data_IF_073694726299
#
_entry.id   IF_073694726299
#
_cell.length_a   1.000
_cell.length_b   1.000
_cell.length_c   1.000
_cell.angle_alpha   90.00
_cell.angle_beta   90.00
_cell.angle_gamma   90.00
#
_symmetry.space_group_name_H-M   'P 1'
#
loop_
_entity.id
_entity.type
_entity.pdbx_description
1 polymer ?
#
# COMPACT_ATOMS: atom_id res chain seq x y z
N UNK A 1 -8.37 -1.63 -8.49
CA UNK A 1 -8.03 -2.39 -9.88
C UNK A 1 -6.40 -2.61 -9.86
N UNK A 2 -6.10 -1.54 -9.37
CA UNK A 2 -4.68 -1.10 -9.85
C UNK A 2 -4.07 -1.94 -9.03
N UNK A 3 -4.12 -2.01 -7.55
CA UNK A 3 -3.53 -2.37 -6.45
C UNK A 3 -3.68 -3.82 -6.72
N UNK A 4 -4.01 -4.59 -7.66
CA UNK A 4 -4.76 -6.19 -7.72
C UNK A 4 -3.45 -6.33 -9.04
N UNK A 5 -3.08 -5.62 -10.17
CA UNK A 5 -2.15 -5.46 -10.82
C UNK A 5 -0.69 -5.16 -10.32
N UNK A 6 -0.86 -3.95 -9.86
CA UNK A 6 0.40 -3.89 -9.01
C UNK A 6 1.14 -5.29 -8.13
N UNK A 7 0.09 -6.29 -7.53
CA UNK A 7 0.57 -7.38 -6.81
C UNK A 7 0.91 -8.64 -7.95
N UNK A 8 0.04 -8.51 -8.79
CA UNK A 8 0.37 -9.48 -9.89
C UNK A 8 1.71 -9.43 -10.64
N UNK A 9 2.38 -8.03 -10.84
CA UNK A 9 3.28 -7.93 -11.47
C UNK A 9 4.65 -8.98 -10.62
N UNK A 10 4.30 -9.00 -9.47
CA UNK A 10 5.49 -9.29 -8.60
C UNK A 10 5.48 -11.01 -8.82
N UNK A 11 4.68 -11.34 -9.83
CA UNK A 11 4.63 -12.88 -10.14
C UNK A 11 6.04 -13.11 -10.49
N UNK A 12 6.57 -12.11 -11.25
CA UNK A 12 7.87 -11.95 -12.11
C UNK A 12 9.11 -12.99 -11.00
N UNK A 13 9.25 -12.29 -10.04
CA UNK A 13 9.86 -12.97 -8.83
C UNK A 13 9.95 -13.93 -8.73
N UNK A 14 8.93 -15.15 -8.79
CA UNK A 14 9.23 -16.55 -8.66
C UNK A 14 10.19 -16.72 -9.28
N UNK A 15 11.17 -16.94 -10.65
CA UNK A 15 12.19 -17.46 -10.62
C UNK A 15 13.47 -17.12 -9.77
N UNK A 16 13.24 -15.74 -8.61
CA UNK A 16 14.93 -15.33 -7.94
C UNK A 16 14.89 -15.81 -6.49
N UNK A 17 13.02 -15.78 -6.19
CA UNK A 17 12.85 -16.05 -4.52
C UNK A 17 11.60 -17.01 -4.28
N UNK A 18 11.56 -17.70 -4.89
CA UNK A 18 10.40 -19.04 -5.36
C UNK A 18 9.11 -18.49 -5.02
N UNK A 19 7.99 -19.74 -5.49
CA UNK A 19 6.97 -19.32 -5.21
C UNK A 19 6.43 -19.11 -4.01
N UNK A 20 6.78 -19.58 -2.55
CA UNK A 20 6.14 -19.27 -1.39
C UNK A 20 6.68 -17.63 -0.80
N UNK A 21 7.40 -16.88 -1.21
CA UNK A 21 7.94 -15.95 -0.89
C UNK A 21 7.51 -15.02 -1.69
N UNK A 22 7.37 -15.18 -3.23
CA UNK A 22 6.47 -14.04 -4.08
C UNK A 22 5.22 -13.91 -3.37
N UNK A 23 4.08 -15.25 -2.94
CA UNK A 23 2.83 -15.00 -2.72
C UNK A 23 3.12 -14.09 -1.50
N UNK A 24 4.32 -14.36 -0.80
CA UNK A 24 3.94 -13.33 0.45
C UNK A 24 4.42 -11.59 0.08
N UNK A 25 5.14 -11.50 -0.78
CA UNK A 25 5.53 -10.01 -0.97
C UNK A 25 3.99 -9.70 -2.02
N UNK A 26 3.79 -10.70 -2.77
CA UNK A 26 1.98 -10.42 -3.27
C UNK A 26 1.09 -9.39 -2.39
N UNK A 27 0.82 -10.46 -1.33
CA UNK A 27 0.00 -9.77 -0.09
C UNK A 27 0.52 -8.69 0.46
N UNK A 28 1.51 -8.55 0.86
CA UNK A 28 2.51 -7.11 1.09
C UNK A 28 1.70 -5.87 0.45
N UNK A 29 2.34 -6.20 -1.52
CA UNK A 29 2.48 -5.48 -2.65
C UNK A 29 0.75 -5.37 -2.74
N UNK A 30 -0.03 -5.87 -2.60
CA UNK A 30 -1.51 -5.23 -2.57
C UNK A 30 -2.25 -4.41 -1.18
N UNK A 31 -1.62 -4.08 -0.27
CA UNK A 31 -1.69 -3.22 0.45
C UNK A 31 -1.18 -1.94 0.37
N UNK A 32 0.21 -2.50 0.03
CA UNK A 32 0.60 -0.92 -0.25
C UNK A 32 -0.26 -0.30 -1.54
N UNK A 33 -0.37 -1.07 -2.22
CA UNK A 33 -1.17 -0.17 -3.83
C UNK A 33 -2.27 0.05 -3.25
N UNK A 34 -2.96 -0.24 -2.24
CA UNK A 34 -4.25 0.71 -1.61
C UNK A 34 -3.67 2.12 -0.97
N UNK A 35 -2.65 1.71 -0.45
CA UNK A 35 -2.26 2.91 0.25
C UNK A 35 -1.49 3.62 -0.99
N UNK A 36 -0.60 3.52 -2.13
CA UNK A 36 -0.57 4.49 -2.77
C UNK A 36 -1.82 4.80 -4.02
N UNK A 37 -2.71 4.40 -4.19
CA UNK A 37 -4.22 4.79 -4.84
C UNK A 37 -4.63 5.59 -3.95
N UNK A 38 -4.80 5.58 -2.61
CA UNK A 38 -5.45 6.02 -1.82
C UNK A 38 -5.00 7.79 -1.92
N UNK A 39 -3.20 7.87 -1.53
CA UNK A 39 -2.19 8.44 -1.61
C UNK A 39 -2.65 9.56 -2.92
N UNK A 40 -2.69 9.12 -4.07
CA UNK A 40 -2.40 9.09 -5.30
C UNK A 40 -3.92 10.20 -5.57
N UNK A 41 -5.37 9.81 -5.32
CA UNK A 41 -6.19 10.22 -5.28
C UNK A 41 -6.69 11.46 -4.18
N UNK A 42 -5.93 11.47 -3.02
CA UNK A 42 -5.75 12.39 -2.44
C UNK A 42 -5.16 13.70 -2.13
N UNK A 43 -3.92 13.40 -3.23
CA UNK A 43 -3.04 14.52 -3.67
C UNK A 43 -3.16 15.26 -4.86
N UNK A 44 -3.48 14.13 -5.97
CA UNK A 44 -3.75 14.70 -7.22
C UNK A 44 -2.33 14.25 -7.66
N UNK A 45 -1.40 13.57 -7.28
CA UNK A 45 0.04 13.61 -7.71
C UNK A 45 0.25 12.20 -7.68
N UNK A 46 0.87 12.37 -8.74
CA UNK A 46 1.45 10.65 -9.01
C UNK A 46 3.04 10.37 -8.33
N UNK A 47 4.20 12.19 -8.24
CA UNK A 47 5.08 12.05 -7.44
C UNK A 47 5.36 11.48 -6.29
N UNK A 48 4.43 11.85 -5.19
CA UNK A 48 4.06 11.79 -4.13
C UNK A 48 4.10 10.40 -4.03
N UNK A 49 2.80 9.70 -4.31
CA UNK A 49 3.43 8.30 -4.17
C UNK A 49 4.79 6.80 -4.83
N UNK A 50 5.24 7.38 -5.81
CA UNK A 50 6.86 7.30 -5.96
C UNK A 50 7.48 7.74 -5.03
N UNK A 51 7.64 8.61 -4.78
CA UNK A 51 9.01 8.95 -3.74
C UNK A 51 8.54 8.08 -2.40
N UNK A 52 6.89 7.86 -1.83
CA UNK A 52 6.66 6.86 -0.52
C UNK A 52 7.30 5.87 -1.24
N UNK A 53 6.94 5.16 -1.80
CA UNK A 53 7.15 3.68 -2.31
C UNK A 53 8.88 3.49 -2.06
N UNK A 54 9.73 4.76 -3.17
CA UNK A 54 11.07 3.77 -3.46
C UNK A 54 11.07 4.48 -1.42
N UNK A 55 10.94 5.31 -0.74
CA UNK A 55 11.85 5.49 0.49
C UNK A 55 11.38 4.31 0.62
N UNK A 56 10.11 3.45 1.05
CA UNK A 56 9.68 2.47 1.90
C UNK A 56 10.94 1.10 1.50
N UNK A 57 10.88 0.89 0.43
CA UNK A 57 11.57 0.12 -0.39
C UNK A 57 13.48 0.35 0.17
N UNK A 58 13.79 1.28 0.14
CA UNK A 58 15.09 2.06 0.19
C UNK A 58 15.35 1.72 1.55
N UNK A 59 14.01 1.45 2.44
CA UNK A 59 14.00 1.67 4.40
C UNK A 59 14.17 0.01 4.67
N UNK A 60 13.84 -0.97 3.56
CA UNK A 60 13.82 -2.19 4.01
C UNK A 60 15.69 -2.72 2.89
N UNK A 61 15.72 -2.29 2.44
CA UNK A 61 16.64 -2.54 1.75
C UNK A 61 18.13 -2.19 2.64
N UNK A 62 17.78 -1.00 2.99
CA UNK A 62 18.94 -0.64 4.23
C UNK A 62 19.06 -1.65 5.49
N UNK A 63 18.01 -1.63 6.27
CA UNK A 63 17.90 -2.66 7.14
C UNK A 63 18.10 -4.52 6.73
N UNK A 64 17.82 -4.55 5.68
CA UNK A 64 17.96 -6.08 5.77
C UNK A 64 18.71 -6.39 4.59
N UNK A 65 19.35 -5.67 3.98
CA UNK A 65 20.40 -5.53 3.07
C UNK A 65 19.79 -5.85 1.72
N UNK A 66 20.48 -5.95 0.66
CA UNK A 66 20.16 -6.38 -1.07
C UNK A 66 20.79 -7.83 -1.02
N UNK A 67 20.09 -8.92 -0.74
CA UNK A 67 19.77 -10.11 -0.82
C UNK A 67 19.71 -10.79 -2.55
N UNK A 68 20.51 -10.69 -3.10
CA UNK A 68 20.61 -11.24 -4.81
C UNK A 68 20.31 -12.91 -4.77
N UNK A 69 20.51 -13.51 -3.37
CA UNK A 69 19.50 -14.85 -3.24
C UNK A 69 19.23 -15.08 -2.14
N UNK A 70 17.49 -15.34 -2.17
CA UNK A 70 17.26 -15.55 -0.57
C UNK A 70 17.75 -16.61 -0.13
N UNK A 71 18.01 -17.12 0.66
CA UNK A 71 18.25 -18.49 1.09
C UNK A 71 17.84 -18.32 2.71
N UNK A 72 16.36 -17.85 2.66
CA UNK A 72 16.21 -17.89 3.79
C UNK A 72 15.40 -19.31 4.45
N UNK A 73 16.12 -19.90 4.92
CA UNK A 73 15.17 -20.71 6.07
C UNK A 73 14.47 -20.02 7.22
N UNK A 74 13.66 -18.67 6.62
CA UNK A 74 12.65 -18.16 7.52
C UNK A 74 11.60 -19.30 7.59
N UNK A 75 11.09 -19.01 8.89
CA UNK A 75 9.83 -19.81 9.71
C UNK A 75 8.57 -19.14 8.76
N UNK A 76 8.07 -19.77 7.85
CA UNK A 76 6.96 -19.56 6.83
C UNK A 76 5.67 -19.24 8.12
N UNK A 77 5.31 -19.30 8.84
CA UNK A 77 4.38 -19.06 9.82
C UNK A 77 4.39 -17.49 10.00
N UNK A 78 6.21 -17.03 10.59
CA UNK A 78 6.35 -15.72 10.82
C UNK A 78 6.31 -14.98 9.59
N UNK A 79 6.86 -15.10 8.64
CA UNK A 79 6.62 -14.23 6.91
C UNK A 79 5.03 -14.24 6.59
N UNK A 80 3.94 -15.59 6.83
CA UNK A 80 3.34 -14.78 6.40
C UNK A 80 2.27 -13.99 7.46
N UNK A 81 2.12 -14.22 8.62
CA UNK A 81 1.71 -13.19 9.49
C UNK A 81 2.23 -11.88 9.52
N UNK A 82 3.83 -11.52 9.14
CA UNK A 82 4.21 -10.43 8.54
C UNK A 82 3.67 -9.98 7.53
N UNK A 83 3.74 -10.66 6.75
CA UNK A 83 2.82 -10.24 5.33
C UNK A 83 1.30 -9.29 5.59
N UNK A 84 0.69 -10.20 6.02
CA UNK A 84 -0.76 -10.09 6.55
C UNK A 84 -0.75 -9.03 7.39
N UNK A 85 -0.11 -8.57 8.51
CA UNK A 85 -0.07 -7.68 9.29
C UNK A 85 0.59 -5.97 8.12
N UNK A 86 1.05 -6.26 7.47
CA UNK A 86 1.87 -5.06 6.82
C UNK A 86 0.47 -4.45 5.50
N UNK A 87 0.36 -5.71 4.93
CA UNK A 87 -1.11 -5.89 4.02
C UNK A 87 -2.06 -4.72 4.65
N UNK A 88 -2.64 -5.40 6.25
CA UNK A 88 -3.58 -4.53 6.66
C UNK A 88 -3.26 -3.38 7.41
N UNK A 89 -2.00 -3.01 7.82
CA UNK A 89 -1.73 -1.84 8.14
C UNK A 89 -1.52 -0.75 6.91
N UNK A 90 -1.49 -1.25 5.75
CA UNK A 90 -1.37 -0.21 4.90
C UNK A 90 -2.86 0.01 4.15
N UNK A 91 -3.49 -0.65 4.13
CA UNK A 91 -5.06 -0.82 4.05
C UNK A 91 -5.87 0.34 5.13
N UNK A 92 -5.26 -0.23 6.61
CA UNK A 92 -5.87 0.80 7.57
C UNK A 92 -6.21 2.07 7.28
N UNK A 93 -4.02 2.55 7.10
CA UNK A 93 -3.51 3.80 6.31
C UNK A 93 -4.80 4.47 5.65
N UNK A 94 -4.35 3.54 4.04
CA UNK A 94 -5.18 4.01 3.19
C UNK A 94 -6.94 4.46 3.36
N UNK A 95 -7.30 3.94 4.28
CA UNK A 95 -8.89 4.30 4.89
C UNK A 95 -8.89 5.61 5.40
N UNK A 96 -7.35 5.84 6.39
CA UNK A 96 -7.85 6.53 7.27
C UNK A 96 -7.21 8.02 6.32
N UNK A 97 -6.54 7.65 5.49
CA UNK A 97 -5.95 9.23 4.39
C UNK A 97 -7.43 9.07 3.12
N UNK A 98 -8.29 8.30 3.20
CA UNK A 98 -9.59 8.36 2.40
C UNK A 98 -10.49 8.95 3.16
N UNK A 99 -10.25 9.80 4.57
CA UNK A 99 -11.63 9.84 5.56
C UNK A 99 -11.75 11.03 5.02
N UNK A 100 -13.04 12.09 5.17
CA UNK A 100 -13.48 13.08 5.05
C UNK A 100 -13.20 14.34 5.73
N UNK A 101 -12.07 15.31 5.56
CA UNK A 101 -11.69 16.02 6.68
C UNK A 101 -12.67 17.00 6.90
N UNK A 102 -12.70 17.78 8.14
CA UNK A 102 -13.44 18.36 9.14
C UNK A 102 -14.24 19.71 8.39
N UNK A 103 -13.19 20.08 7.08
CA UNK A 103 -13.84 21.30 6.95
C UNK A 103 -14.68 21.13 4.92
N UNK A 104 -13.98 19.90 4.15
CA UNK A 104 -15.51 18.98 3.50
C UNK A 104 -16.46 19.05 3.87
N UNK A 105 -16.52 18.40 5.26
CA UNK A 105 -18.01 18.36 5.75
C UNK A 105 -18.72 19.45 6.08
N UNK A 106 -18.11 20.39 6.68
CA UNK A 106 -18.47 21.73 6.81
C UNK A 106 -19.06 22.24 5.36
N UNK A 107 -18.56 22.19 4.88
CA UNK A 107 -18.67 23.23 3.20
C UNK A 107 -20.00 21.48 2.67
N UNK A 108 -19.76 20.77 3.04
CA UNK A 108 -21.07 20.38 2.41
C UNK A 108 -22.76 20.71 3.24
N UNK A 109 -22.32 20.62 4.13
CA UNK A 109 -23.55 21.11 4.98
C UNK A 109 -23.82 23.01 5.06
N UNK A 110 -23.12 23.72 4.62
CA UNK A 110 -22.87 24.78 4.40
C UNK A 110 -24.12 24.89 2.93
N UNK A 111 -23.67 24.47 1.68
CA UNK A 111 -24.10 23.76 0.64
C UNK A 111 -25.43 23.03 0.59
N UNK A 112 -26.02 22.36 1.38
CA UNK A 112 -27.16 21.26 1.81
C UNK A 112 -27.69 22.62 2.44
N UNK A 113 -27.76 23.28 3.14
CA UNK A 113 -28.69 24.21 4.06
C UNK A 113 -29.18 25.44 2.89
N UNK A 114 -28.14 26.11 2.27
CA UNK A 114 -27.90 26.69 1.10
C UNK A 114 -28.93 26.53 0.01
N UNK A 115 -29.15 24.85 -0.35
CA UNK A 115 -29.55 24.56 -1.62
C UNK A 115 -31.25 24.27 -0.93
N UNK A 116 -31.78 24.54 0.56
CA UNK A 116 -33.03 24.08 0.45
C UNK A 116 -34.22 25.79 1.05
N UNK A 117 -33.23 26.87 1.06
CA UNK A 117 -34.09 28.24 0.70
C UNK A 117 -33.79 28.88 -0.77
N UNK A 118 -33.81 27.92 -1.57
CA UNK A 118 -34.45 28.18 -3.19
C UNK A 118 -35.55 26.83 -3.78
#
# INVERSE_FOLDING_TARGET
MSSAMFSLYHFGNIVDQGLYFTLMQMIEAFGMGCLLSALYVRKGSLLFPMVLHGFIDYTITVTQGYATVITSAGNPAGTLLAAIFHMVLYIGLAVLICKPDSDSQLRGQVVAVAGRDV
#
